data_IF_593491857786
#
_entry.id   IF_593491857786
#
_cell.length_a   1.000
_cell.length_b   1.000
_cell.length_c   1.000
_cell.angle_alpha   90.00
_cell.angle_beta   90.00
_cell.angle_gamma   90.00
#
_symmetry.space_group_name_H-M   'P 1'
#
loop_
_entity.id
_entity.type
_entity.pdbx_description
1 polymer ?
#
# COMPACT_ATOMS: atom_id res chain seq x y z
N UNK A 1 -26.26 -32.09 -32.58
CA UNK A 1 -26.16 -30.80 -31.86
C UNK A 1 -25.64 -30.92 -30.56
N UNK A 2 -24.61 -30.43 -30.48
CA UNK A 2 -24.07 -30.86 -29.31
C UNK A 2 -22.78 -29.76 -28.75
N UNK A 3 -22.63 -28.66 -29.86
CA UNK A 3 -21.26 -27.93 -29.91
C UNK A 3 -22.38 -26.13 -29.84
N UNK A 4 -21.38 -25.25 -29.18
CA UNK A 4 -21.43 -23.80 -28.61
C UNK A 4 -21.28 -23.79 -27.25
N UNK A 5 -22.22 -24.39 -26.35
CA UNK A 5 -22.42 -24.23 -25.16
C UNK A 5 -21.89 -23.86 -23.97
N UNK A 6 -20.65 -24.63 -23.98
CA UNK A 6 -19.45 -24.77 -22.78
C UNK A 6 -18.24 -24.16 -22.80
N UNK A 7 -18.36 -23.20 -24.10
CA UNK A 7 -17.11 -22.15 -23.97
C UNK A 7 -17.82 -20.80 -24.40
N UNK A 8 -18.71 -20.41 -23.91
CA UNK A 8 -18.48 -18.76 -23.40
C UNK A 8 -18.80 -18.36 -21.74
N UNK A 9 -17.20 -18.96 -21.21
CA UNK A 9 -16.97 -18.95 -19.92
C UNK A 9 -15.62 -18.14 -20.22
N UNK A 10 -15.44 -16.78 -19.40
CA UNK A 10 -14.59 -15.96 -19.25
C UNK A 10 -14.38 -14.61 -21.00
N UNK A 11 -15.50 -14.06 -20.97
CA UNK A 11 -16.00 -13.78 -21.65
C UNK A 11 -16.57 -11.61 -20.95
N UNK A 12 -17.04 -12.01 -20.26
CA UNK A 12 -17.85 -11.10 -19.10
C UNK A 12 -17.14 -11.03 -17.65
N UNK A 13 -17.19 -10.01 -17.13
CA UNK A 13 -17.03 -9.55 -15.76
C UNK A 13 -17.82 -9.93 -14.76
N UNK A 14 -17.22 -10.89 -13.45
CA UNK A 14 -18.61 -11.68 -13.06
C UNK A 14 -18.30 -11.31 -11.34
N UNK A 15 -19.56 -11.01 -10.95
CA UNK A 15 -19.26 -10.36 -9.75
C UNK A 15 -18.86 -11.73 -8.71
N UNK A 16 -17.61 -11.04 -8.09
CA UNK A 16 -16.57 -12.26 -7.10
C UNK A 16 -17.43 -12.23 -6.16
N UNK A 17 -17.37 -13.72 -5.19
CA UNK A 17 -18.62 -14.07 -4.38
C UNK A 17 -17.37 -13.39 -2.63
N UNK A 18 -18.15 -13.03 -2.01
CA UNK A 18 -17.37 -12.55 -0.59
C UNK A 18 -17.21 -14.19 0.17
N UNK A 19 -15.81 -13.10 0.67
CA UNK A 19 -14.63 -14.26 1.12
C UNK A 19 -15.43 -14.74 2.93
N UNK A 20 -16.37 -14.05 3.15
CA UNK A 20 -16.87 -14.50 4.01
C UNK A 20 -18.15 -14.66 4.18
N UNK A 21 -19.24 -15.21 5.03
CA UNK A 21 -20.69 -15.34 5.07
C UNK A 21 -21.00 -13.68 5.10
N UNK A 22 -22.13 -13.26 4.71
CA UNK A 22 -22.69 -11.67 5.23
C UNK A 22 -22.95 -11.34 6.46
N UNK A 23 -23.09 -12.30 7.38
CA UNK A 23 -23.01 -12.17 8.88
C UNK A 23 -21.58 -12.40 9.62
N UNK A 24 -20.84 -12.74 8.86
CA UNK A 24 -19.50 -12.80 9.77
C UNK A 24 -18.74 -11.66 10.01
N UNK A 25 -19.28 -10.28 9.46
CA UNK A 25 -18.43 -8.98 9.79
C UNK A 25 -19.54 -8.45 11.10
N UNK A 26 -20.80 -8.61 11.67
CA UNK A 26 -21.37 -7.91 12.42
C UNK A 26 -20.94 -8.51 13.97
N UNK A 27 -20.77 -7.37 15.09
CA UNK A 27 -21.81 -6.48 14.43
C UNK A 27 -21.42 -4.96 14.08
N UNK A 28 -19.93 -5.17 13.54
CA UNK A 28 -19.69 -3.97 12.54
C UNK A 28 -20.28 -3.30 11.25
N UNK A 29 -20.53 -4.82 10.59
CA UNK A 29 -20.96 -4.17 9.79
C UNK A 29 -22.07 -5.83 9.32
N UNK A 30 -23.63 -4.72 9.48
CA UNK A 30 -24.87 -5.78 9.47
C UNK A 30 -24.59 -6.92 8.04
N UNK A 31 -25.27 -7.97 8.59
CA UNK A 31 -25.74 -8.65 7.01
C UNK A 31 -26.74 -8.36 6.29
N UNK A 32 -27.77 -7.27 6.51
CA UNK A 32 -28.34 -6.09 5.70
C UNK A 32 -27.47 -4.79 5.09
N UNK A 33 -26.28 -4.52 5.67
CA UNK A 33 -25.44 -3.76 4.76
C UNK A 33 -24.75 -4.63 3.48
N UNK A 34 -24.40 -5.58 4.01
CA UNK A 34 -23.55 -6.80 2.97
C UNK A 34 -24.44 -6.85 1.94
N UNK A 35 -25.48 -7.55 2.11
CA UNK A 35 -26.54 -7.96 1.16
C UNK A 35 -27.04 -6.96 0.28
N UNK A 36 -26.75 -5.91 0.87
CA UNK A 36 -26.97 -4.42 0.02
C UNK A 36 -25.87 -4.08 -0.70
N UNK A 37 -24.67 -3.90 -0.23
CA UNK A 37 -23.50 -3.50 -0.29
C UNK A 37 -22.46 -4.44 -1.60
N UNK A 38 -22.98 -5.53 -1.08
CA UNK A 38 -22.19 -6.76 -2.61
C UNK A 38 -23.38 -6.97 -3.12
N UNK A 39 -24.53 -7.37 -2.82
CA UNK A 39 -25.67 -7.77 -3.56
C UNK A 39 -26.42 -7.03 -4.74
N UNK A 40 -26.31 -6.06 -4.31
CA UNK A 40 -26.80 -4.90 -5.24
C UNK A 40 -25.82 -3.48 -5.45
N UNK A 41 -25.19 -2.97 -4.59
CA UNK A 41 -24.04 -1.96 -4.77
C UNK A 41 -23.24 -2.20 -5.98
N UNK A 42 -22.33 -3.17 -5.43
CA UNK A 42 -21.02 -4.05 -6.29
C UNK A 42 -21.81 -4.99 -7.11
N UNK A 43 -23.08 -5.38 -7.19
CA UNK A 43 -23.27 -6.10 -8.78
C UNK A 43 -23.88 -5.40 -9.49
N UNK A 44 -24.18 -3.88 -9.52
CA UNK A 44 -24.70 -3.33 -10.44
C UNK A 44 -23.69 -2.45 -11.67
N UNK A 45 -22.40 -2.12 -10.48
CA UNK A 45 -20.76 -1.82 -10.82
C UNK A 45 -20.72 -3.34 -12.14
N UNK A 46 -20.89 -4.16 -11.62
CA UNK A 46 -19.85 -5.57 -12.43
C UNK A 46 -21.40 -5.64 -13.85
N UNK A 47 -22.74 -5.28 -13.57
CA UNK A 47 -23.59 -5.43 -14.93
C UNK A 47 -23.05 -4.45 -15.73
N UNK A 48 -23.18 -3.14 -14.89
CA UNK A 48 -23.03 -2.16 -15.90
C UNK A 48 -21.45 -1.93 -16.69
N UNK A 49 -20.43 -2.38 -15.97
CA UNK A 49 -19.24 -3.02 -16.67
C UNK A 49 -19.39 -3.75 -18.03
N UNK A 50 -20.46 -4.86 -17.96
CA UNK A 50 -20.12 -5.73 -18.69
C UNK A 50 -20.97 -4.93 -20.13
N UNK A 51 -22.06 -3.98 -19.67
CA UNK A 51 -22.77 -3.50 -20.58
C UNK A 51 -21.87 -2.54 -21.68
N UNK A 52 -21.38 -1.56 -21.07
CA UNK A 52 -20.36 -0.69 -21.62
C UNK A 52 -18.95 -1.17 -22.50
N UNK A 53 -18.66 -2.73 -21.62
CA UNK A 53 -17.14 -3.20 -22.94
C UNK A 53 -18.14 -4.48 -23.74
N UNK A 54 -19.21 -4.56 -23.97
CA UNK A 54 -19.79 -5.24 -24.68
C UNK A 54 -19.85 -4.86 -26.11
N UNK A 55 -18.95 -6.10 -27.03
CA UNK A 55 -18.86 -5.68 -28.43
C UNK A 55 -17.57 -4.71 -28.85
N UNK A 56 -16.90 -4.05 -27.69
CA UNK A 56 -15.67 -3.34 -27.81
C UNK A 56 -14.66 -4.33 -27.59
N UNK A 57 -13.18 -2.87 -28.11
CA UNK A 57 -11.56 -4.11 -27.47
C UNK A 57 -11.38 -4.44 -26.00
N UNK A 58 -12.25 -3.95 -25.27
CA UNK A 58 -12.12 -4.74 -23.70
C UNK A 58 -13.01 -5.51 -23.37
N UNK A 59 -14.08 -6.07 -24.57
CA UNK A 59 -14.63 -7.25 -23.97
C UNK A 59 -12.96 -8.25 -24.16
N UNK A 60 -13.75 -9.53 -22.66
CA UNK A 60 -12.31 -9.94 -22.38
C UNK A 60 -11.21 -9.80 -21.53
N UNK A 61 -11.28 -7.91 -21.38
CA UNK A 61 -10.25 -8.21 -20.78
C UNK A 61 -10.26 -8.16 -19.34
N UNK A 62 -8.95 -8.10 -18.67
CA UNK A 62 -9.23 -8.00 -17.01
C UNK A 62 -9.80 -7.08 -16.51
N UNK A 63 -10.13 -6.89 -15.19
CA UNK A 63 -10.63 -5.41 -14.73
C UNK A 63 -10.04 -4.88 -14.73
N UNK A 64 -8.49 -4.80 -14.13
CA UNK A 64 -7.21 -3.47 -13.79
C UNK A 64 -6.95 -3.06 -15.79
N UNK A 65 -7.19 -3.77 -16.55
CA UNK A 65 -7.18 -3.36 -18.23
C UNK A 65 -8.05 -2.61 -18.29
N UNK A 66 -9.34 -2.67 -18.12
CA UNK A 66 -10.55 -2.03 -18.48
C UNK A 66 -10.52 -0.77 -17.67
N UNK A 67 -10.21 -0.35 -16.17
CA UNK A 67 -9.95 0.55 -15.06
C UNK A 67 -8.83 1.70 -16.06
N UNK A 68 -7.58 1.11 -16.22
CA UNK A 68 -6.02 1.92 -16.61
C UNK A 68 -6.64 2.06 -18.59
N UNK A 69 -7.49 1.44 -18.88
CA UNK A 69 -7.48 2.06 -20.24
C UNK A 69 -9.31 3.18 -20.14
N UNK A 70 -9.77 3.26 -19.61
CA UNK A 70 -10.36 4.13 -19.46
C UNK A 70 -10.59 5.63 -18.36
N UNK A 71 -9.28 5.09 -17.30
CA UNK A 71 -9.11 6.39 -16.39
C UNK A 71 -8.38 7.74 -17.17
N UNK A 72 -8.68 8.30 -16.48
CA UNK A 72 -8.19 10.10 -17.02
C UNK A 72 -8.75 10.69 -18.37
N UNK A 73 -10.03 9.68 -19.29
CA UNK A 73 -10.58 9.66 -20.39
C UNK A 73 -12.23 10.40 -19.70
N UNK A 74 -12.28 11.88 -20.96
CA UNK A 74 -13.77 11.91 -20.38
C UNK A 74 -14.51 11.84 -21.33
N UNK A 75 -14.39 11.27 -22.04
CA UNK A 75 -15.20 10.07 -23.09
C UNK A 75 -15.45 8.62 -22.44
N UNK A 76 -14.95 7.96 -21.58
CA UNK A 76 -15.15 7.16 -20.60
C UNK A 76 -14.83 7.18 -19.41
N UNK A 77 -15.85 8.62 -18.72
CA UNK A 77 -16.10 8.47 -17.26
C UNK A 77 -16.86 7.52 -16.74
N UNK A 78 -18.14 7.28 -17.12
CA UNK A 78 -18.60 6.25 -16.81
C UNK A 78 -17.67 4.93 -16.83
N UNK A 79 -17.91 4.45 -17.76
CA UNK A 79 -16.71 2.98 -17.93
C UNK A 79 -15.90 3.25 -16.96
N UNK A 80 -15.26 3.96 -16.54
CA UNK A 80 -13.99 4.25 -15.83
C UNK A 80 -14.71 4.08 -13.91
N UNK A 81 -15.77 4.90 -13.71
CA UNK A 81 -16.22 5.20 -12.44
C UNK A 81 -16.76 3.65 -11.70
N UNK A 82 -17.81 2.80 -12.65
CA UNK A 82 -18.50 1.46 -13.20
C UNK A 82 -17.10 0.50 -12.58
N UNK A 83 -15.92 0.10 -13.62
CA UNK A 83 -14.86 -0.64 -13.59
C UNK A 83 -14.35 -0.47 -12.27
N UNK A 84 -13.88 1.14 -11.88
CA UNK A 84 -12.90 1.51 -10.75
C UNK A 84 -14.01 0.92 -9.58
N UNK A 85 -15.07 1.20 -9.63
CA UNK A 85 -16.04 0.93 -8.26
C UNK A 85 -16.08 -0.82 -8.48
N UNK A 86 -16.11 -1.62 -9.18
CA UNK A 86 -15.95 -3.32 -9.09
C UNK A 86 -14.62 -3.35 -8.35
N UNK A 87 -13.48 -2.88 -8.74
CA UNK A 87 -12.34 -3.28 -8.60
C UNK A 87 -11.93 -2.51 -7.14
N UNK A 88 -12.53 -1.43 -6.82
CA UNK A 88 -12.66 -0.95 -5.47
C UNK A 88 -13.48 -1.58 -4.25
N UNK A 89 -14.37 -2.25 -4.67
CA UNK A 89 -15.24 -2.96 -3.77
C UNK A 89 -14.89 -4.38 -3.57
N UNK A 90 -14.27 -5.25 -4.54
CA UNK A 90 -13.70 -6.75 -4.08
C UNK A 90 -12.58 -6.04 -3.39
N UNK A 91 -11.35 -5.45 -3.77
CA UNK A 91 -10.45 -5.05 -2.76
C UNK A 91 -10.82 -4.68 -1.50
N UNK A 92 -11.85 -3.66 -1.07
CA UNK A 92 -12.61 -3.71 0.19
C UNK A 92 -13.16 -5.12 0.67
N UNK A 93 -13.66 -6.13 -0.01
CA UNK A 93 -14.33 -6.90 0.77
C UNK A 93 -12.89 -7.79 1.26
N UNK A 94 -11.66 -8.35 0.60
CA UNK A 94 -10.32 -8.87 0.34
C UNK A 94 -9.72 -7.87 1.76
N UNK A 95 -9.83 -6.91 1.97
CA UNK A 95 -9.84 -5.70 3.24
C UNK A 95 -10.29 -5.98 4.61
N UNK A 96 -11.01 -6.57 4.60
CA UNK A 96 -11.62 -7.24 5.58
C UNK A 96 -11.67 -8.84 6.13
N UNK A 97 -11.66 -9.31 7.52
CA UNK A 97 -12.40 -10.78 7.72
C UNK A 97 -12.85 -10.65 8.77
N UNK A 98 -13.55 -11.50 9.26
CA UNK A 98 -14.25 -12.01 10.53
C UNK A 98 -13.17 -11.65 11.57
N UNK A 99 -13.31 -11.19 12.84
CA UNK A 99 -12.14 -11.32 13.56
C UNK A 99 -11.10 -10.70 12.91
N UNK A 100 -11.24 -9.65 12.51
CA UNK A 100 -10.12 -9.21 11.65
C UNK A 100 -9.36 -7.60 13.02
N UNK A 101 -8.21 -7.13 12.77
CA UNK A 101 -8.34 -5.33 13.08
C UNK A 101 -7.36 -5.90 14.18
N UNK A 102 -6.71 -5.81 15.43
CA UNK A 102 -5.91 -6.00 16.16
C UNK A 102 -5.22 -4.73 15.95
N UNK A 103 -3.72 -5.66 15.89
CA UNK A 103 -1.92 -5.07 15.02
C UNK A 103 -1.79 -6.40 13.98
N UNK A 104 -1.25 -5.58 12.99
CA UNK A 104 -0.43 -6.45 12.26
C UNK A 104 0.81 -6.99 12.61
N UNK A 105 1.18 -8.48 11.56
CA UNK A 105 2.28 -9.42 11.73
C UNK A 105 3.97 -8.66 11.51
N UNK A 106 4.97 -8.82 12.29
CA UNK A 106 5.96 -7.96 12.78
C UNK A 106 6.58 -6.69 11.78
N UNK A 107 6.73 -7.55 10.37
CA UNK A 107 7.65 -7.01 9.05
C UNK A 107 6.38 -5.96 8.36
N UNK A 108 4.99 -5.90 8.74
CA UNK A 108 4.52 -5.12 8.29
C UNK A 108 4.47 -4.10 9.18
N UNK A 109 4.34 -4.12 10.69
CA UNK A 109 3.99 -3.73 11.68
C UNK A 109 5.25 -2.61 11.85
N UNK A 110 6.90 -3.15 11.66
CA UNK A 110 7.52 -2.11 11.49
C UNK A 110 7.89 -1.04 10.47
N UNK A 111 7.22 -1.47 9.15
CA UNK A 111 6.99 -0.30 7.87
C UNK A 111 6.01 0.48 8.37
N UNK A 112 4.72 0.02 9.27
CA UNK A 112 3.80 1.06 9.84
C UNK A 112 4.63 1.56 11.13
N UNK A 113 5.55 1.59 12.22
CA UNK A 113 6.47 1.79 12.69
C UNK A 113 7.12 3.07 11.94
N UNK A 114 7.59 2.69 11.12
CA UNK A 114 8.71 3.64 10.04
C UNK A 114 8.54 4.49 9.33
N UNK A 115 6.81 4.58 8.81
CA UNK A 115 6.59 5.88 8.28
C UNK A 115 5.43 6.47 9.02
N UNK A 116 4.53 6.27 10.40
CA UNK A 116 4.05 6.71 10.95
C UNK A 116 4.38 6.94 12.30
N UNK A 117 5.62 6.15 12.59
CA UNK A 117 6.07 6.41 13.83
C UNK A 117 5.51 5.65 15.27
N UNK A 118 4.19 4.84 14.70
CA UNK A 118 3.64 3.88 15.60
C UNK A 118 2.49 3.73 15.10
N UNK A 119 1.95 2.03 15.82
CA UNK A 119 0.85 1.69 15.31
C UNK A 119 -0.63 2.48 15.79
N UNK A 120 -0.64 3.07 16.54
CA UNK A 120 -1.77 4.17 17.29
C UNK A 120 -1.35 5.38 16.61
N UNK A 121 -0.36 6.19 15.97
CA UNK A 121 -0.33 7.25 15.34
C UNK A 121 -0.69 6.81 14.09
N UNK A 122 -0.64 5.90 13.10
CA UNK A 122 -1.41 5.02 11.93
C UNK A 122 -2.84 4.87 12.56
N UNK A 123 -3.09 4.26 13.08
CA UNK A 123 -5.14 4.64 13.15
C UNK A 123 -5.68 6.02 13.14
N UNK A 124 -4.35 6.46 14.42
CA UNK A 124 -5.26 8.05 14.26
C UNK A 124 -5.35 8.53 12.94
N UNK A 125 -4.31 8.62 11.89
CA UNK A 125 -4.20 8.95 11.14
C UNK A 125 -4.69 8.67 9.62
N UNK A 126 -5.12 7.31 9.90
CA UNK A 126 -6.00 6.78 8.67
C UNK A 126 -7.50 7.19 9.45
N UNK A 127 -8.26 6.76 10.57
CA UNK A 127 -9.27 7.81 10.88
C UNK A 127 -9.52 8.78 10.82
N UNK A 128 -8.44 10.05 10.78
CA UNK A 128 -8.77 11.57 10.38
C UNK A 128 -8.58 11.58 8.85
N UNK A 129 -8.23 10.45 7.95
CA UNK A 129 -7.74 10.85 6.35
C UNK A 129 -9.34 10.19 6.08
N UNK A 130 -10.05 9.30 6.18
CA UNK A 130 -10.93 8.62 6.20
C UNK A 130 -12.26 9.78 6.31
N UNK A 131 -12.48 9.97 7.90
CA UNK A 131 -13.55 10.91 8.26
C UNK A 131 -13.61 12.54 7.31
N UNK A 132 -11.89 12.64 7.08
CA UNK A 132 -11.84 13.83 6.38
C UNK A 132 -12.42 13.65 4.34
N UNK A 133 -12.46 12.84 4.28
CA UNK A 133 -13.13 12.89 2.67
C UNK A 133 -14.52 12.97 2.75
N UNK A 134 -13.95 14.29 1.95
CA UNK A 134 -15.88 15.23 1.74
C UNK A 134 -16.46 14.20 0.54
N UNK A 135 -18.08 14.46 1.06
CA UNK A 135 -18.95 13.39 0.22
C UNK A 135 -18.58 11.94 0.17
N UNK A 136 -18.46 11.06 -0.91
CA UNK A 136 -18.21 9.84 -1.45
C UNK A 136 -16.78 9.62 -1.39
N UNK A 137 -16.12 8.44 -1.48
CA UNK A 137 -14.70 8.11 -1.77
C UNK A 137 -14.24 7.19 -0.79
N UNK A 138 -13.42 6.85 -1.03
CA UNK A 138 -12.50 5.86 -0.31
C UNK A 138 -11.07 6.11 0.41
N UNK A 139 -10.50 5.46 1.39
CA UNK A 139 -9.40 5.68 1.85
C UNK A 139 -9.01 4.25 2.20
N UNK A 140 -7.50 4.49 2.07
CA UNK A 140 -6.23 3.45 1.68
C UNK A 140 -4.81 3.76 2.45
N UNK A 141 -4.73 2.29 2.70
CA UNK A 141 -3.22 2.09 3.18
C UNK A 141 -2.47 1.94 1.53
N UNK A 142 -1.17 2.30 1.22
CA UNK A 142 -0.86 1.77 0.20
C UNK A 142 1.16 2.10 0.24
N UNK A 143 1.23 0.76 -0.17
CA UNK A 143 2.83 1.64 -0.35
C UNK A 143 3.38 2.30 -1.75
N UNK A 144 4.05 2.48 -1.32
CA UNK A 144 4.89 3.44 -2.28
C UNK A 144 6.31 3.84 -2.50
N UNK A 145 6.91 2.74 -3.35
CA UNK A 145 8.42 2.55 -3.33
C UNK A 145 8.39 0.78 -1.92
N UNK A 146 9.43 1.72 -1.29
CA UNK A 146 9.55 1.03 0.05
C UNK A 146 8.99 1.28 1.40
N UNK A 147 7.91 2.80 0.95
CA UNK A 147 7.80 3.68 1.64
C UNK A 147 6.08 2.80 1.67
N UNK A 148 5.34 3.70 3.13
CA UNK A 148 4.10 3.23 3.15
C UNK A 148 3.52 4.74 3.45
N UNK A 149 1.75 5.04 2.85
CA UNK A 149 1.36 5.87 2.95
C UNK A 149 0.29 5.77 3.04
N UNK A 150 -0.63 6.67 3.99
CA UNK A 150 -2.02 6.87 3.78
C UNK A 150 -2.93 7.82 2.94
N UNK A 151 -3.66 7.17 2.16
CA UNK A 151 -4.06 8.73 1.26
C UNK A 151 -5.95 8.57 0.93
N UNK A 152 -6.13 9.39 0.32
CA UNK A 152 -7.87 8.88 0.22
C UNK A 152 -8.10 9.38 -0.97
N UNK A 153 -9.54 8.97 -1.93
CA UNK A 153 -9.92 9.49 -3.68
C UNK A 153 -11.15 9.59 -3.46
N UNK A 154 -11.94 10.41 -4.08
CA UNK A 154 -13.09 10.61 -4.25
C UNK A 154 -13.49 9.88 -5.17
N UNK A 155 -15.19 9.82 -4.54
CA UNK A 155 -16.12 8.57 -5.35
C UNK A 155 -15.65 7.43 -6.25
N UNK A 156 -15.04 7.05 -7.46
CA UNK A 156 -14.46 5.51 -7.97
C UNK A 156 -12.99 6.02 -8.06
N UNK A 157 -12.39 7.05 -7.88
CA UNK A 157 -10.48 6.86 -7.72
C UNK A 157 -10.33 6.17 -7.15
N UNK A 158 -9.22 5.69 -7.11
CA UNK A 158 -8.32 4.16 -6.86
C UNK A 158 -6.97 4.35 -6.90
N UNK A 159 -6.11 4.40 -6.30
CA UNK A 159 -4.44 4.44 -5.88
C UNK A 159 -3.91 3.87 -7.31
N UNK A 160 -4.23 2.60 -7.94
CA UNK A 160 -3.39 1.71 -9.27
C UNK A 160 -3.55 2.97 -10.22
N UNK A 161 -4.37 3.90 -10.71
CA UNK A 161 -4.35 4.86 -11.71
C UNK A 161 -3.27 6.00 -11.44
N UNK A 162 -2.56 6.16 -9.79
CA UNK A 162 -1.62 6.63 -9.30
C UNK A 162 -0.27 6.27 -9.49
N UNK A 163 -0.01 4.89 -9.56
CA UNK A 163 1.33 4.11 -9.79
C UNK A 163 1.80 3.74 -8.08
N UNK A 164 0.39 4.11 -7.55
CA UNK A 164 0.34 3.63 -5.93
C UNK A 164 -0.29 1.87 -5.60
N UNK A 165 0.71 1.59 -4.94
CA UNK A 165 0.23 -0.19 -4.33
C UNK A 165 -0.91 -0.55 -3.42
N UNK A 166 -2.13 -0.29 -3.67
CA UNK A 166 -2.97 -0.17 -2.45
C UNK A 166 -2.74 -1.58 -1.29
N UNK A 167 -2.19 -1.75 -0.23
CA UNK A 167 -2.91 -2.59 0.72
C UNK A 167 -4.18 -2.57 1.65
N UNK A 168 -4.70 -1.67 2.31
CA UNK A 168 -6.18 -1.99 2.75
C UNK A 168 -6.55 -1.34 2.36
N UNK A 169 -8.36 -0.56 2.11
CA UNK A 169 -9.19 0.18 1.67
C UNK A 169 -10.35 0.10 3.04
N UNK A 170 -10.73 1.12 3.10
CA UNK A 170 -11.93 1.27 3.88
C UNK A 170 -12.44 2.57 2.94
N UNK A 171 -14.28 1.60 2.54
CA UNK A 171 -14.99 2.63 1.74
C UNK A 171 -15.70 3.38 2.86
N UNK A 172 -15.89 4.82 2.59
CA UNK A 172 -16.45 5.75 3.07
C UNK A 172 -17.28 6.38 1.88
N UNK A 173 -17.67 6.03 0.98
CA UNK A 173 -19.77 6.14 0.35
C UNK A 173 -20.56 5.94 1.87
N UNK A 174 -21.46 6.65 1.25
CA UNK A 174 -22.28 6.61 3.23
C UNK A 174 -23.47 4.82 2.64
N UNK A 175 -23.76 4.33 1.55
CA UNK A 175 -24.34 3.14 1.29
C UNK A 175 -23.29 1.52 2.58
N UNK A 176 -22.15 2.37 2.18
CA UNK A 176 -21.09 1.47 3.45
C UNK A 176 -21.75 1.47 5.37
N UNK A 177 -22.14 2.40 5.80
CA UNK A 177 -22.32 2.23 7.13
C UNK A 177 -23.77 3.03 7.55
N UNK A 178 -24.38 3.60 6.54
CA UNK A 178 -25.33 4.55 6.94
C UNK A 178 -26.37 3.72 7.36
N UNK A 179 -26.79 2.51 7.56
CA UNK A 179 -28.03 1.36 8.17
C UNK A 179 -27.44 0.92 9.30
N UNK A 180 -26.12 1.01 9.79
CA UNK A 180 -25.63 1.01 11.14
C UNK A 180 -24.97 1.58 11.68
N UNK A 181 -24.64 2.93 11.38
CA UNK A 181 -24.45 4.11 11.67
C UNK A 181 -24.81 5.60 11.74
N UNK A 182 -25.88 5.53 10.88
CA UNK A 182 -25.99 6.47 10.32
C UNK A 182 -24.63 7.55 9.78
N UNK A 183 -25.11 8.88 10.41
CA UNK A 183 -24.25 9.94 10.57
C UNK A 183 -22.93 9.72 10.91
N UNK A 184 -22.55 8.41 11.64
CA UNK A 184 -21.43 8.22 12.81
C UNK A 184 -20.71 7.68 12.00
N UNK A 185 -20.10 8.23 10.62
CA UNK A 185 -18.81 8.11 10.04
C UNK A 185 -17.40 8.17 10.58
N UNK A 186 -17.15 8.58 11.50
CA UNK A 186 -15.95 8.09 12.90
C UNK A 186 -16.11 7.07 13.22
N UNK A 187 -17.13 6.25 13.89
CA UNK A 187 -17.44 5.26 15.02
C UNK A 187 -17.32 4.00 14.10
N UNK A 188 -18.12 4.17 12.58
CA UNK A 188 -17.65 3.04 11.88
C UNK A 188 -16.24 2.97 11.23
N UNK A 189 -15.67 4.02 11.03
CA UNK A 189 -14.20 3.72 10.89
C UNK A 189 -13.48 3.33 11.41
N UNK A 190 -13.57 3.62 13.27
CA UNK A 190 -12.76 3.39 13.98
C UNK A 190 -13.14 1.72 14.58
N UNK A 191 -14.50 1.50 14.49
CA UNK A 191 -14.46 -0.11 14.56
C UNK A 191 -14.19 -0.73 13.53
N UNK A 192 -13.94 -0.33 12.01
CA UNK A 192 -13.66 -1.40 10.71
C UNK A 192 -12.11 -1.46 10.98
N UNK A 193 -11.33 -0.31 11.49
CA UNK A 193 -9.99 -0.50 12.09
C UNK A 193 -9.43 -1.42 13.08
N UNK A 194 -10.21 -1.30 14.26
CA UNK A 194 -9.81 -2.13 15.35
C UNK A 194 -10.76 -3.42 15.26
N UNK A 195 -11.59 -3.80 14.33
CA UNK A 195 -12.27 -5.36 14.33
C UNK A 195 -12.35 -5.83 13.18
N UNK A 196 -11.96 -5.63 11.98
CA UNK A 196 -12.17 -5.93 10.76
C UNK A 196 -11.19 -6.13 10.08
N UNK A 197 -9.95 -5.19 9.80
CA UNK A 197 -9.27 -4.87 8.78
C UNK A 197 -8.00 -6.18 8.80
N UNK A 198 -7.85 -6.56 7.64
CA UNK A 198 -6.92 -7.99 7.05
C UNK A 198 -5.94 -8.03 7.32
N UNK A 199 -5.20 -7.76 7.86
CA UNK A 199 -3.59 -7.67 8.09
C UNK A 199 -2.94 -8.75 7.30
N UNK A 200 -3.53 -9.41 7.03
CA UNK A 200 -2.75 -11.56 6.47
C UNK A 200 -2.85 -10.78 5.16
N UNK A 201 -4.24 -10.21 4.16
CA UNK A 201 -4.19 -9.50 3.00
C UNK A 201 -3.30 -8.60 2.47
N UNK A 202 -3.39 -7.66 3.88
CA UNK A 202 -1.74 -6.77 3.49
C UNK A 202 -1.03 -7.21 3.90
N UNK A 203 -0.42 -7.74 4.30
CA UNK A 203 1.01 -8.17 4.57
C UNK A 203 1.27 -9.08 3.14
N UNK A 204 0.81 -10.26 2.56
CA UNK A 204 0.75 -10.75 1.24
C UNK A 204 0.91 -9.62 0.36
N UNK A 205 -0.18 -9.08 -0.17
CA UNK A 205 -0.51 -7.91 -0.89
C UNK A 205 1.02 -6.72 -1.31
N UNK A 206 1.64 -6.91 -0.29
CA UNK A 206 2.86 -5.85 0.40
C UNK A 206 3.65 -6.59 -0.54
N UNK A 207 3.73 -8.23 -0.19
CA UNK A 207 5.43 -8.80 -0.32
C UNK A 207 5.04 -9.01 -1.39
N UNK A 208 3.28 -9.43 -2.56
CA UNK A 208 3.99 -9.43 -3.91
C UNK A 208 4.30 -8.23 -4.64
N UNK A 209 3.59 -7.38 -4.17
CA UNK A 209 4.22 -5.92 -4.66
C UNK A 209 5.73 -5.23 -5.09
N UNK A 210 6.07 -5.08 -3.48
CA UNK A 210 7.14 -4.91 -3.43
C UNK A 210 8.56 -6.01 -4.24
N UNK A 211 8.15 -6.85 -4.04
CA UNK A 211 9.13 -8.16 -4.97
C UNK A 211 9.04 -8.08 -6.58
N UNK A 212 7.99 -7.41 -7.19
CA UNK A 212 7.57 -7.14 -8.11
C UNK A 212 8.34 -5.55 -8.61
N UNK A 213 8.42 -4.67 -7.62
CA UNK A 213 8.91 -3.28 -7.92
C UNK A 213 10.76 -3.58 -8.08
N UNK A 214 10.75 -4.62 -7.36
CA UNK A 214 12.44 -4.99 -6.61
C UNK A 214 12.67 -5.62 -8.46
N UNK A 215 12.18 -6.73 -8.69
CA UNK A 215 12.16 -7.47 -9.97
C UNK A 215 12.40 -5.88 -11.12
N UNK A 216 11.64 -5.33 -10.92
CA UNK A 216 11.90 -4.07 -12.07
C UNK A 216 13.01 -3.02 -12.20
N UNK A 217 12.81 -2.87 -10.86
CA UNK A 217 14.84 -2.59 -10.37
C UNK A 217 16.23 -2.12 -10.82
N UNK A 218 15.92 -4.26 -10.98
CA UNK A 218 17.33 -5.21 -12.06
C UNK A 218 16.94 -4.74 -13.03
N UNK A 219 16.23 -4.27 -13.95
CA UNK A 219 16.07 -4.38 -15.17
C UNK A 219 17.08 -3.50 -15.44
N UNK A 220 18.28 -3.52 -15.44
CA UNK A 220 19.20 -2.87 -16.22
C UNK A 220 19.24 -2.69 -18.11
N UNK A 221 19.18 -1.98 -18.30
CA UNK A 221 19.38 -1.92 -19.95
C UNK A 221 20.43 -2.47 -20.85
N UNK A 222 20.06 -3.87 -21.49
CA UNK A 222 20.94 -4.24 -22.06
C UNK A 222 21.16 -3.33 -23.09
N UNK A 223 22.45 -2.77 -22.89
CA UNK A 223 22.62 -2.17 -24.31
C UNK A 223 22.55 -2.95 -25.80
N UNK A 224 22.45 -2.36 -26.50
CA UNK A 224 22.21 -3.31 -27.92
C UNK A 224 23.82 -3.22 -28.38
N UNK A 225 24.57 -3.87 -28.58
CA UNK A 225 25.91 -4.32 -29.41
C UNK A 225 25.41 -3.75 -30.40
N UNK A 226 25.55 -2.97 -31.04
CA UNK A 226 25.62 -2.64 -32.90
C UNK A 226 26.97 -3.27 -33.48
N UNK A 227 26.34 -4.38 -34.40
CA UNK A 227 27.03 -5.25 -35.17
C UNK A 227 27.25 -4.63 -36.48
N UNK A 228 28.43 -3.90 -36.59
CA UNK A 228 29.34 -3.21 -37.73
C UNK A 228 30.51 -4.29 -38.69
N UNK A 229 29.64 -4.98 -39.86
CA UNK A 229 30.71 -5.83 -40.47
C UNK A 229 31.69 -4.63 -41.44
N UNK A 230 32.53 -4.96 -41.39
CA UNK A 230 33.80 -4.57 -42.40
C UNK A 230 34.86 -4.72 -42.67
N UNK A 231 35.83 -5.41 -43.29
CA UNK A 231 37.13 -5.54 -43.37
C UNK A 231 38.55 -5.09 -43.97
N UNK A 232 39.33 -4.84 -42.99
CA UNK A 232 40.62 -4.15 -43.51
C UNK A 232 41.99 -5.05 -42.62
N UNK A 233 42.10 -6.07 -43.48
CA UNK A 233 43.76 -6.38 -43.77
C UNK A 233 44.71 -6.78 -41.98
N UNK A 234 46.11 -7.54 -42.49
CA UNK A 234 46.54 -7.92 -41.36
C UNK A 234 47.78 -6.47 -41.30
N UNK A 235 49.03 -6.77 -40.51
CA UNK A 235 49.87 -8.06 -39.83
C UNK A 235 50.72 -7.27 -38.25
N UNK A 236 51.58 -7.14 -37.67
CA UNK A 236 51.72 -8.67 -37.03
C UNK A 236 51.78 -8.57 -35.75
N UNK A 237 52.61 -9.68 -34.47
CA UNK A 237 52.76 -9.63 -33.43
C UNK A 237 54.02 -8.54 -32.80
N UNK A 238 53.94 -8.07 -32.16
CA UNK A 238 55.07 -7.71 -30.92
C UNK A 238 54.85 -8.67 -29.04
N UNK A 239 55.18 -9.21 -28.32
CA UNK A 239 55.36 -9.49 -27.11
C UNK A 239 55.67 -8.30 -25.86
N UNK A 240 55.43 -7.74 -24.89
CA UNK A 240 55.64 -7.27 -23.81
C UNK A 240 54.70 -7.93 -22.76
N UNK A 241 55.12 -7.84 -21.70
CA UNK A 241 54.37 -8.18 -20.17
C UNK A 241 54.23 -6.82 -19.62
N UNK A 242 53.90 -6.20 -18.66
CA UNK A 242 53.57 -5.63 -17.50
C UNK A 242 52.49 -5.84 -16.28
N UNK A 243 53.39 -6.24 -15.42
CA UNK A 243 52.24 -6.03 -13.68
C UNK A 243 52.05 -4.78 -13.08
N UNK A 244 50.42 -4.20 -12.90
CA UNK A 244 50.97 -3.54 -11.90
C UNK A 244 49.22 -3.04 -12.18
N UNK A 245 48.30 -3.08 -10.88
CA UNK A 245 48.61 -2.49 -9.47
C UNK A 245 47.93 -1.39 -9.29
N UNK A 246 47.15 -1.02 -8.02
CA UNK A 246 46.06 -0.19 -7.76
C UNK A 246 46.84 0.80 -7.61
N UNK A 247 46.84 2.10 -7.63
CA UNK A 247 47.01 3.88 -7.41
C UNK A 247 46.03 4.14 -6.60
N UNK A 248 46.57 4.68 -5.66
CA UNK A 248 45.46 5.48 -4.74
C UNK A 248 45.38 6.87 -5.01
N UNK A 249 43.99 7.80 -5.03
CA UNK A 249 43.88 9.19 -5.31
C UNK A 249 43.35 9.79 -3.74
N UNK A 250 44.58 9.88 -2.96
CA UNK A 250 44.32 10.80 -1.86
C UNK A 250 43.82 12.00 -2.14
N UNK A 251 42.79 12.82 -1.40
CA UNK A 251 42.74 14.33 -1.29
C UNK A 251 43.69 14.42 0.28
N UNK A 252 44.80 15.56 0.58
CA UNK A 252 45.27 16.51 1.42
C UNK A 252 44.62 17.26 2.13
N UNK A 253 44.87 17.90 3.14
CA UNK A 253 44.08 18.51 3.91
C UNK A 253 45.71 19.56 3.79
N UNK A 254 45.38 21.00 4.25
CA UNK A 254 46.29 22.16 4.53
C UNK A 254 45.67 23.27 5.31
N UNK A 255 46.44 23.38 6.71
CA UNK A 255 46.51 24.49 7.38
C UNK A 255 47.39 25.06 8.44
N UNK A 256 47.57 26.71 8.64
CA UNK A 256 48.85 26.74 9.32
C UNK A 256 47.99 26.70 10.94
N UNK A 257 48.69 27.28 12.07
CA UNK A 257 48.84 27.54 13.53
C UNK A 257 48.85 29.02 13.78
N UNK A 258 48.25 29.40 15.38
CA UNK A 258 48.64 30.46 16.09
C UNK A 258 48.25 29.88 17.36
N UNK A 259 48.94 30.08 18.85
CA UNK A 259 48.51 29.72 19.72
C UNK A 259 48.24 30.67 21.08
N UNK A 260 48.26 30.81 22.33
CA UNK A 260 47.35 31.20 23.07
C UNK A 260 48.00 32.24 24.47
N UNK A 261 47.44 33.05 25.45
CA UNK A 261 47.12 32.11 26.63
C UNK A 261 46.47 32.56 27.47
N UNK A 262 46.12 31.55 28.24
CA UNK A 262 45.95 31.57 29.95
C UNK A 262 43.94 32.50 30.18
N UNK A 263 43.07 32.37 31.55
CA UNK A 263 43.89 31.34 32.43
C UNK A 263 42.45 30.65 32.56
N UNK A 264 42.03 30.18 33.76
CA UNK A 264 41.98 30.29 35.20
C UNK A 264 41.55 29.15 36.09
N UNK A 265 41.38 29.13 37.53
CA UNK A 265 40.54 28.18 38.10
C UNK A 265 39.39 28.74 39.30
N UNK A 266 38.67 28.18 39.85
CA UNK A 266 38.73 27.35 40.63
C UNK A 266 36.92 26.92 40.68
N UNK A 267 36.29 25.58 42.00
CA UNK A 267 37.63 24.26 42.87
C UNK A 267 36.87 23.53 43.26
N UNK A 268 36.52 22.14 44.12
CA UNK A 268 35.81 21.97 44.96
C UNK A 268 36.27 22.05 46.11
N UNK A 269 35.24 21.48 47.26
CA UNK A 269 35.00 20.10 48.22
C UNK A 269 33.97 20.00 48.12
N UNK A 270 33.30 18.73 48.33
CA UNK A 270 33.91 17.63 49.18
C UNK A 270 31.89 17.40 50.36
N UNK A 271 32.27 16.56 51.11
CA UNK A 271 30.67 15.74 51.39
C UNK A 271 31.07 15.31 52.82
N UNK A 272 30.32 15.33 54.06
CA UNK A 272 30.09 14.04 54.40
C UNK A 272 28.66 13.81 55.05
N UNK A 273 28.66 12.79 55.19
CA UNK A 273 27.45 11.36 56.27
C UNK A 273 25.90 11.71 56.35
N UNK A 274 24.97 11.01 56.66
CA UNK A 274 25.35 9.98 57.11
C UNK A 274 23.41 9.05 57.32
N UNK A 275 23.07 8.33 57.74
CA UNK A 275 21.73 7.26 57.58
C UNK A 275 21.98 7.05 59.20
N UNK A 276 21.08 6.79 59.85
CA UNK A 276 20.10 5.22 59.77
C UNK A 276 18.71 4.75 60.06
N UNK A 277 18.46 3.41 59.84
CA UNK A 277 17.55 2.81 60.41
C UNK A 277 16.39 2.91 60.90
N UNK A 278 15.63 1.70 60.22
CA UNK A 278 14.33 0.92 61.17
C UNK A 278 12.88 1.17 61.61
N UNK A 279 12.18 0.54 60.28
CA UNK A 279 11.04 -0.38 60.78
C UNK A 279 10.31 -0.66 59.91
N UNK A 280 10.01 -1.93 59.38
CA UNK A 280 9.21 -3.19 60.51
C UNK A 280 7.76 -2.92 60.89
N UNK A 281 7.01 -2.64 59.67
CA UNK A 281 5.63 -3.25 60.16
C UNK A 281 5.07 -4.37 59.64
N UNK A 282 4.01 -5.26 59.93
CA UNK A 282 3.82 -6.83 59.03
C UNK A 282 2.62 -6.62 58.74
N UNK A 283 1.76 -7.44 58.01
CA UNK A 283 0.72 -7.84 57.85
C UNK A 283 -0.24 -7.77 59.28
N UNK A 284 -1.92 -7.60 58.77
CA UNK A 284 -3.20 -8.25 58.72
C UNK A 284 -4.10 -7.04 58.14
#
# INVERSE_FOLDING_TARGET
MATLAAQKIAKSISLPPLPYPEDALAPVISARTLSLHHGKHHKAYVDKVNELIQGTALEGQSLEKIVMASAGKSDKTELFNDAAQDWNHDFYWHSLKPKGGGKPGAALAEKINAAFGSHDAFKKQFTDTAVKQFGSGWAWLVADGHSLKIVKTSNAELPLTKGLAPLLAIDVWEHAYYLDYQNKRPDYVAAVIDKLLNWEFAQVAAFTRLTRAERAACFCPRHPRGASPWLARRAPRTRTAALSRCALGRFSVDAPRADPPRTSCARRPASPRAAPCCARGNRR
#
